data_IF_807720544644
#
_entry.id   IF_807720544644
#
_cell.length_a   1.000
_cell.length_b   1.000
_cell.length_c   1.000
_cell.angle_alpha   90.00
_cell.angle_beta   90.00
_cell.angle_gamma   90.00
#
_symmetry.space_group_name_H-M   'P 1'
#
loop_
_entity.id
_entity.type
_entity.pdbx_description
1 polymer ?
#
# COMPACT_ATOMS: atom_id res chain seq x y z
N UNK A 1 4.46 -11.35 -4.98
CA UNK A 1 5.40 -10.71 -5.80
C UNK A 1 7.01 -9.69 -5.89
N UNK A 2 6.88 -9.51 -4.38
CA UNK A 2 7.83 -8.54 -3.48
C UNK A 2 9.40 -9.33 -3.76
N UNK A 3 9.40 -10.79 -3.71
CA UNK A 3 10.72 -11.96 -3.60
C UNK A 3 11.46 -11.74 -4.61
N UNK A 4 10.91 -11.20 -5.43
CA UNK A 4 11.60 -11.51 -6.75
C UNK A 4 12.31 -10.33 -7.36
N UNK A 5 11.96 -8.92 -6.85
CA UNK A 5 12.61 -7.73 -7.28
C UNK A 5 14.20 -7.48 -6.77
N UNK A 6 14.21 -7.80 -5.07
CA UNK A 6 15.10 -8.07 -4.59
C UNK A 6 16.49 -9.00 -4.65
N UNK A 7 16.47 -9.91 -5.44
CA UNK A 7 17.76 -10.91 -5.19
C UNK A 7 18.86 -10.63 -6.24
N UNK A 8 18.82 -9.57 -6.58
CA UNK A 8 20.06 -9.48 -7.74
C UNK A 8 20.74 -8.06 -7.62
N UNK A 9 20.41 -7.11 -7.26
CA UNK A 9 21.08 -5.57 -6.85
C UNK A 9 20.46 -5.16 -6.25
N UNK A 10 21.63 -4.61 -5.26
CA UNK A 10 20.98 -3.71 -4.29
C UNK A 10 20.16 -2.66 -4.85
N UNK A 11 18.90 -2.61 -5.18
CA UNK A 11 18.02 -1.39 -6.31
C UNK A 11 17.67 -0.85 -4.17
N UNK A 12 17.59 0.74 -4.26
CA UNK A 12 17.42 1.46 -3.66
C UNK A 12 15.83 1.78 -3.50
N UNK A 13 14.84 1.53 -2.97
CA UNK A 13 13.42 2.00 -3.39
C UNK A 13 12.99 2.60 -2.37
N UNK A 14 12.81 3.60 -2.57
CA UNK A 14 12.53 4.73 -1.64
C UNK A 14 10.35 4.35 -1.04
N UNK A 15 9.91 4.12 -0.19
CA UNK A 15 8.33 4.05 0.63
C UNK A 15 8.20 5.78 0.43
N UNK A 16 7.29 5.83 -0.12
CA UNK A 16 6.76 7.43 -0.07
C UNK A 16 5.17 7.18 0.28
N UNK A 17 4.75 7.69 1.12
CA UNK A 17 3.24 8.42 1.85
C UNK A 17 3.32 9.64 1.52
N UNK A 18 2.45 10.00 0.66
CA UNK A 18 1.50 11.39 0.44
C UNK A 18 0.43 11.53 1.10
N UNK A 19 0.35 12.20 2.42
CA UNK A 19 -0.76 12.51 3.41
C UNK A 19 -1.00 13.85 2.83
N UNK A 20 -2.13 14.25 3.32
CA UNK A 20 -3.20 15.64 3.03
C UNK A 20 -2.18 16.52 3.86
N UNK A 21 -1.34 16.07 4.85
CA UNK A 21 -0.74 17.19 6.09
C UNK A 21 0.90 17.25 5.30
N UNK A 22 1.48 15.98 5.06
CA UNK A 22 2.94 15.36 5.16
C UNK A 22 3.15 14.74 4.11
N UNK A 23 4.23 14.89 3.55
CA UNK A 23 4.74 13.83 2.61
C UNK A 23 6.14 13.30 3.65
N UNK A 24 6.24 12.13 3.69
CA UNK A 24 7.08 11.18 3.88
C UNK A 24 7.55 9.99 3.19
N UNK A 25 8.46 10.29 3.39
CA UNK A 25 9.60 8.95 2.70
C UNK A 25 10.86 8.16 3.90
N UNK A 26 10.68 6.99 3.44
CA UNK A 26 11.78 5.81 3.97
C UNK A 26 12.47 5.42 2.64
N UNK A 27 13.88 5.46 3.08
CA UNK A 27 14.52 4.31 2.04
C UNK A 27 14.90 3.27 3.34
N UNK A 28 14.60 1.96 2.67
CA UNK A 28 15.53 1.28 3.17
C UNK A 28 16.20 -0.01 2.61
N UNK A 29 17.37 -0.57 2.94
CA UNK A 29 17.90 -1.54 2.16
C UNK A 29 17.87 -2.95 2.71
N UNK A 30 17.86 -3.96 2.13
CA UNK A 30 17.41 -5.38 2.56
C UNK A 30 18.07 -5.86 2.01
N UNK A 31 19.23 -6.68 3.06
CA UNK A 31 20.17 -7.58 2.93
C UNK A 31 19.26 -8.69 3.30
N UNK A 32 19.44 -10.30 2.48
CA UNK A 32 19.14 -11.67 2.78
C UNK A 32 18.68 -11.99 4.29
N UNK A 33 18.68 -11.04 5.80
CA UNK A 33 18.69 -11.02 6.88
C UNK A 33 17.90 -10.16 7.81
N UNK A 34 18.24 -9.24 7.34
CA UNK A 34 17.94 -7.75 7.76
C UNK A 34 17.65 -6.24 6.90
N UNK A 35 16.69 -5.76 7.81
CA UNK A 35 16.19 -4.45 7.12
C UNK A 35 17.18 -3.35 7.66
N UNK A 36 17.73 -2.65 6.64
CA UNK A 36 18.56 -1.07 7.57
C UNK A 36 17.94 -0.09 7.10
N UNK A 37 17.62 0.77 8.24
CA UNK A 37 17.05 2.15 7.46
C UNK A 37 18.09 3.08 7.05
N UNK A 38 18.04 3.59 6.00
CA UNK A 38 19.17 4.23 5.56
C UNK A 38 18.78 5.98 5.29
N UNK A 39 17.47 5.87 5.01
CA UNK A 39 17.03 7.60 5.21
C UNK A 39 15.92 7.93 5.39
N UNK A 40 15.33 9.02 6.11
CA UNK A 40 13.87 9.14 6.68
C UNK A 40 14.08 10.53 6.52
N UNK A 41 12.58 10.80 6.04
CA UNK A 41 12.83 11.74 5.96
C UNK A 41 10.91 12.18 5.72
N UNK A 42 10.58 13.81 6.43
CA UNK A 42 9.17 14.38 6.48
C UNK A 42 8.79 15.96 6.33
N UNK A 43 8.26 16.11 5.29
CA UNK A 43 7.89 17.61 4.91
C UNK A 43 6.65 17.74 4.62
N UNK A 44 5.98 19.38 5.51
CA UNK A 44 4.94 19.55 5.41
C UNK A 44 4.01 20.03 4.08
N UNK A 45 3.45 20.02 3.67
CA UNK A 45 2.27 20.39 2.51
C UNK A 45 1.68 21.49 3.55
N UNK A 46 2.07 22.92 2.20
CA UNK A 46 1.58 24.25 2.77
C UNK A 46 0.27 24.02 1.93
N UNK A 47 -1.15 25.20 2.98
CA UNK A 47 -2.29 24.92 2.16
C UNK A 47 -3.08 23.22 2.28
N UNK A 48 -4.21 23.74 1.68
CA UNK A 48 -4.78 22.24 1.52
C UNK A 48 -4.31 22.13 0.22
N UNK A 49 -3.90 20.84 -0.06
CA UNK A 49 -3.32 20.52 -1.47
C UNK A 49 -4.29 19.31 -2.08
N UNK A 50 -5.31 18.62 -1.66
CA UNK A 50 -5.91 17.55 -1.77
C UNK A 50 -7.87 18.59 -1.79
N UNK A 51 -8.56 18.23 -1.90
CA UNK A 51 -9.96 17.96 -1.94
C UNK A 51 -10.53 16.81 -2.27
N UNK A 52 -11.18 16.04 -1.41
CA UNK A 52 -11.85 14.57 -1.99
C UNK A 52 -10.65 13.44 -2.17
N UNK A 53 -9.78 13.78 -1.73
CA UNK A 53 -8.27 13.19 -2.54
C UNK A 53 -7.69 13.14 -3.86
N UNK A 54 -8.33 13.93 -4.36
CA UNK A 54 -7.61 14.29 -5.62
C UNK A 54 -6.73 15.12 -5.24
N UNK A 55 -5.51 15.45 -6.49
CA UNK A 55 -4.52 16.67 -5.99
C UNK A 55 -4.71 18.08 -6.61
N UNK A 56 -5.58 19.12 -5.86
CA UNK A 56 -6.09 20.31 -6.41
C UNK A 56 -4.45 21.53 -6.24
N UNK A 57 -3.61 21.26 -6.01
CA UNK A 57 -2.24 22.37 -5.56
C UNK A 57 -1.13 21.38 -5.74
N UNK A 58 -0.54 21.43 -7.15
CA UNK A 58 0.46 20.33 -7.62
C UNK A 58 1.46 20.81 -7.25
N UNK A 59 1.45 22.17 -7.22
CA UNK A 59 2.70 23.11 -6.45
C UNK A 59 3.34 22.91 -5.07
N UNK A 60 2.01 22.97 -4.39
CA UNK A 60 2.63 22.70 -3.09
C UNK A 60 2.76 21.44 -2.66
N UNK A 61 2.37 20.53 -3.68
CA UNK A 61 3.10 18.65 -3.33
C UNK A 61 4.27 18.77 -4.34
N UNK A 62 4.38 19.23 -5.01
CA UNK A 62 5.49 19.32 -5.67
C UNK A 62 6.85 20.02 -5.51
N UNK A 63 6.57 20.82 -4.36
CA UNK A 63 7.75 21.69 -3.30
C UNK A 63 7.29 21.21 -2.03
N UNK A 64 7.03 19.84 -1.80
CA UNK A 64 7.03 19.35 -0.52
C UNK A 64 7.73 18.21 -1.06
N UNK A 65 7.60 17.54 -2.00
CA UNK A 65 8.58 16.54 -2.64
C UNK A 65 9.84 16.77 -3.47
N UNK A 66 10.13 17.97 -3.51
CA UNK A 66 11.41 18.49 -3.95
C UNK A 66 12.39 18.53 -2.73
N UNK A 67 12.00 18.93 -1.50
CA UNK A 67 12.19 18.82 -0.09
C UNK A 67 12.69 17.43 0.27
N UNK A 68 11.73 16.76 0.16
CA UNK A 68 12.04 15.30 0.30
C UNK A 68 13.01 14.72 -0.44
N UNK A 69 13.14 14.62 -1.54
CA UNK A 69 14.06 14.42 -2.87
C UNK A 69 15.53 14.53 -2.28
N UNK A 70 15.58 16.04 -1.77
CA UNK A 70 16.92 16.87 -1.05
C UNK A 70 17.38 16.35 -0.23
N UNK A 71 16.31 15.83 1.18
CA UNK A 71 16.89 15.66 2.27
C UNK A 71 17.28 13.94 2.23
N UNK A 72 16.73 13.27 1.64
CA UNK A 72 17.22 11.72 0.98
C UNK A 72 18.50 11.92 0.02
N UNK A 73 19.12 12.97 -0.34
CA UNK A 73 20.79 13.18 -0.79
C UNK A 73 20.94 12.67 -1.92
N UNK A 74 19.62 12.57 -2.84
CA UNK A 74 19.80 11.61 -4.04
C UNK A 74 20.46 9.87 -4.44
N UNK A 75 20.08 9.76 -2.77
CA UNK A 75 20.73 7.98 -3.03
C UNK A 75 19.74 6.96 -3.81
N UNK A 76 18.49 7.40 -4.30
CA UNK A 76 17.48 6.38 -4.71
C UNK A 76 16.90 7.74 -5.61
N UNK A 77 15.85 7.05 -6.54
CA UNK A 77 15.05 8.11 -7.52
C UNK A 77 13.68 7.24 -7.50
N UNK A 78 14.07 5.54 -7.57
CA UNK A 78 13.07 4.45 -7.23
C UNK A 78 11.70 4.41 -6.15
N UNK A 79 10.78 4.74 -6.52
CA UNK A 79 9.69 5.12 -5.36
C UNK A 79 8.44 3.97 -5.37
N UNK A 80 7.90 3.33 -4.20
CA UNK A 80 6.96 2.27 -4.33
C UNK A 80 5.67 3.81 -3.34
N UNK A 81 4.51 4.13 -4.20
CA UNK A 81 3.77 4.73 -3.40
C UNK A 81 2.67 3.84 -3.16
N UNK A 82 1.41 4.37 -2.73
CA UNK A 82 0.36 3.74 -1.90
C UNK A 82 -0.77 4.67 -2.09
N UNK A 83 -2.25 4.25 -2.80
CA UNK A 83 -3.30 4.98 -2.67
C UNK A 83 -4.45 4.64 -1.78
N UNK A 84 -5.37 4.69 -1.33
CA UNK A 84 -6.19 4.69 -0.45
C UNK A 84 -7.48 5.32 -0.37
N UNK A 85 -8.83 5.15 -0.19
CA UNK A 85 -9.82 4.68 -0.05
C UNK A 85 -10.88 4.73 -1.07
N UNK A 86 -12.23 5.35 -0.67
CA UNK A 86 -13.37 4.88 -1.54
C UNK A 86 -13.20 4.70 -2.93
N UNK A 87 -12.15 5.31 -3.53
CA UNK A 87 -11.53 4.43 -5.43
C UNK A 87 -11.56 3.91 -5.37
N UNK A 88 -10.68 2.87 -4.60
CA UNK A 88 -10.03 1.99 -4.67
C UNK A 88 -11.09 0.66 -4.05
N UNK A 89 -11.29 -0.29 -4.72
CA UNK A 89 -12.10 -1.43 -4.95
C UNK A 89 -11.56 -2.73 -4.75
N UNK A 90 -11.61 -3.09 -3.46
CA UNK A 90 -11.15 -4.44 -3.01
C UNK A 90 -12.55 -5.63 -3.26
N UNK A 91 -12.41 -6.85 -3.94
CA UNK A 91 -13.07 -7.59 -3.45
C UNK A 91 -12.53 -8.98 -3.83
N UNK A 92 -13.26 -10.07 -3.42
CA UNK A 92 -12.83 -11.34 -3.05
C UNK A 92 -13.36 -12.05 -4.03
N UNK A 93 -12.83 -12.91 -5.28
CA UNK A 93 -13.62 -13.39 -6.27
C UNK A 93 -12.79 -15.00 -5.88
N UNK A 94 -14.05 -16.01 -6.62
CA UNK A 94 -13.17 -17.67 -6.34
C UNK A 94 -13.13 -17.91 -7.93
N UNK A 95 -11.98 -18.79 -7.66
CA UNK A 95 -11.80 -19.20 -9.24
C UNK A 95 -11.08 -20.69 -9.44
N UNK A 96 -11.07 -21.32 -10.63
CA UNK A 96 -10.99 -22.51 -10.10
C UNK A 96 -9.46 -22.41 -10.21
N UNK A 97 -8.91 -23.61 -9.48
CA UNK A 97 -7.94 -23.52 -8.78
C UNK A 97 -6.78 -24.18 -9.43
N UNK A 98 -6.96 -25.00 -10.31
CA UNK A 98 -6.30 -25.76 -11.83
C UNK A 98 -6.11 -24.20 -12.93
N UNK A 99 -6.14 -23.45 -12.82
CA UNK A 99 -5.81 -22.18 -13.72
C UNK A 99 -4.40 -21.81 -13.33
N UNK A 100 -3.60 -21.52 -14.26
CA UNK A 100 -2.44 -20.75 -14.68
C UNK A 100 -2.51 -19.40 -14.40
N UNK A 101 -1.62 -19.02 -13.90
CA UNK A 101 -1.59 -17.26 -13.52
C UNK A 101 -1.91 -16.74 -15.21
N UNK A 102 -1.41 -16.86 -15.81
CA UNK A 102 -2.12 -16.43 -17.24
C UNK A 102 -3.59 -16.62 -18.11
N UNK A 103 -4.05 -17.94 -17.53
CA UNK A 103 -5.75 -18.07 -17.67
C UNK A 103 -6.18 -17.50 -16.89
N UNK A 104 -5.98 -17.34 -15.49
CA UNK A 104 -6.64 -16.70 -14.64
C UNK A 104 -7.06 -15.57 -15.13
N UNK A 105 -5.98 -14.64 -14.90
CA UNK A 105 -5.86 -13.22 -15.75
C UNK A 105 -6.16 -13.09 -16.55
N UNK A 106 -6.72 -13.76 -17.98
CA UNK A 106 -7.50 -13.57 -18.70
C UNK A 106 -8.92 -14.06 -18.40
N UNK A 107 -9.19 -15.03 -17.49
CA UNK A 107 -10.63 -15.20 -16.54
C UNK A 107 -11.33 -14.05 -16.41
N UNK A 108 -10.24 -13.35 -15.33
CA UNK A 108 -10.18 -12.09 -14.42
C UNK A 108 -11.20 -11.08 -15.30
N UNK A 109 -10.19 -10.49 -16.68
CA UNK A 109 -10.60 -9.33 -17.81
C UNK A 109 -12.05 -9.91 -18.40
N UNK A 110 -11.94 -10.80 -18.26
CA UNK A 110 -13.88 -11.54 -18.71
C UNK A 110 -14.94 -11.34 -18.38
N UNK A 111 -14.68 -11.62 -16.61
CA UNK A 111 -15.48 -11.26 -15.47
C UNK A 111 -15.46 -10.29 -14.98
N UNK A 112 -14.60 -9.36 -15.03
CA UNK A 112 -14.45 -8.04 -14.81
C UNK A 112 -15.47 -7.10 -14.93
N UNK A 113 -15.90 -6.70 -15.78
CA UNK A 113 -17.20 -6.25 -15.75
C UNK A 113 -18.52 -6.74 -14.84
N UNK A 114 -18.66 -7.84 -14.62
CA UNK A 114 -19.37 -8.62 -13.20
C UNK A 114 -18.71 -7.77 -12.01
N UNK A 115 -17.69 -7.93 -11.78
CA UNK A 115 -17.17 -7.80 -10.53
C UNK A 115 -16.54 -6.28 -10.01
N UNK A 116 -16.54 -5.72 -11.26
CA UNK A 116 -15.97 -4.08 -10.88
C UNK A 116 -16.92 -3.04 -11.32
N UNK A 117 -17.59 -2.07 -11.33
CA UNK A 117 -18.83 -1.49 -11.33
C UNK A 117 -18.19 -0.26 -12.06
N UNK A 118 -17.25 -0.34 -13.08
CA UNK A 118 -16.70 0.74 -13.42
C UNK A 118 -16.06 0.05 -14.83
N UNK A 119 -15.86 1.03 -16.22
CA UNK A 119 -15.39 0.22 -16.95
C UNK A 119 -13.82 0.48 -16.91
N UNK A 120 -13.48 -0.90 -17.79
CA UNK A 120 -12.03 -1.49 -17.58
C UNK A 120 -11.21 -0.29 -18.10
N UNK A 121 -11.47 0.47 -19.43
CA UNK A 121 -10.67 1.47 -19.64
C UNK A 121 -10.47 2.48 -18.75
N UNK A 122 -10.97 2.60 -17.67
CA UNK A 122 -11.38 3.79 -16.63
C UNK A 122 -10.29 3.56 -15.49
N UNK A 123 -10.04 2.33 -15.15
CA UNK A 123 -9.34 1.81 -13.94
C UNK A 123 -8.18 0.99 -14.62
N UNK A 124 -6.96 1.15 -13.36
CA UNK A 124 -6.03 0.26 -12.98
C UNK A 124 -6.76 -0.78 -12.34
N UNK A 125 -6.43 -2.57 -13.01
CA UNK A 125 -6.96 -3.54 -11.84
C UNK A 125 -5.59 -4.38 -11.88
N UNK A 126 -5.77 -4.94 -10.80
CA UNK A 126 -4.36 -6.31 -10.51
C UNK A 126 -5.31 -7.10 -9.64
N UNK A 127 -4.90 -8.20 -9.34
CA UNK A 127 -5.13 -9.63 -8.08
C UNK A 127 -4.12 -10.04 -7.99
N UNK A 128 -4.07 -10.57 -6.78
CA UNK A 128 -3.67 -11.53 -5.99
C UNK A 128 -4.14 -12.46 -5.54
N UNK A 129 -3.73 -14.12 -5.66
CA UNK A 129 -4.10 -15.30 -5.53
C UNK A 129 -3.71 -15.47 -3.73
N UNK A 130 -4.77 -15.70 -3.00
CA UNK A 130 -4.66 -15.69 -1.88
C UNK A 130 -4.37 -17.37 -1.00
N UNK A 131 -5.05 -18.21 -1.97
CA UNK A 131 -4.97 -19.58 -1.66
C UNK A 131 -6.15 -20.29 -2.10
N UNK A 132 -5.85 -21.90 -1.70
CA UNK A 132 -7.23 -22.56 -1.64
C UNK A 132 -9.11 -21.90 -0.53
N UNK A 133 -9.83 -21.61 -1.35
CA UNK A 133 -10.84 -21.68 -0.88
C UNK A 133 -11.71 -22.32 0.31
N UNK A 134 -11.23 -21.97 1.68
CA UNK A 134 -11.90 -23.30 2.42
C UNK A 134 -13.40 -22.88 2.39
N UNK A 135 -14.48 -22.10 1.48
CA UNK A 135 -16.22 -22.43 1.35
C UNK A 135 -16.08 -23.09 0.28
N UNK A 136 -15.21 -23.03 -1.07
CA UNK A 136 -15.67 -23.84 -1.69
C UNK A 136 -14.27 -24.75 -2.66
N UNK A 137 -14.95 -26.01 -2.34
CA UNK A 137 -13.56 -27.44 -2.79
C UNK A 137 -13.67 -26.67 -4.18
N UNK A 138 -12.05 -27.09 -4.72
CA UNK A 138 -11.63 -26.81 -5.98
C UNK A 138 -11.43 -25.19 -6.65
N UNK A 139 -11.68 -24.08 -5.89
CA UNK A 139 -11.60 -22.92 -6.03
C UNK A 139 -10.61 -22.59 -5.30
N UNK A 140 -9.79 -21.28 -5.98
CA UNK A 140 -8.59 -20.61 -5.45
C UNK A 140 -9.37 -19.29 -4.82
N UNK A 141 -8.91 -18.42 -3.74
CA UNK A 141 -9.37 -17.18 -3.61
C UNK A 141 -8.76 -15.88 -4.08
N UNK A 142 -9.30 -14.91 -4.87
CA UNK A 142 -8.39 -14.23 -5.28
C UNK A 142 -8.71 -12.94 -5.09
N UNK A 143 -7.97 -11.88 -4.85
CA UNK A 143 -8.20 -10.17 -4.05
C UNK A 143 -7.96 -9.53 -5.56
N UNK A 144 -9.18 -8.88 -5.83
CA UNK A 144 -9.14 -8.23 -6.89
C UNK A 144 -9.06 -6.68 -6.35
N UNK A 145 -7.73 -5.71 -7.43
CA UNK A 145 -7.93 -4.28 -6.42
C UNK A 145 -8.29 -3.60 -7.40
N UNK A 146 -9.17 -2.63 -8.07
CA UNK A 146 -9.46 -1.82 -8.42
C UNK A 146 -9.04 -0.30 -8.33
N UNK A 147 -9.04 0.83 -9.11
CA UNK A 147 -8.46 1.87 -8.67
C UNK A 147 -8.85 2.97 -10.36
N UNK A 148 -9.45 3.89 -10.15
CA UNK A 148 -9.14 5.04 -11.76
C UNK A 148 -7.81 5.48 -11.79
N UNK A 149 -7.80 5.14 -12.96
CA UNK A 149 -6.48 5.79 -13.48
C UNK A 149 -5.84 7.09 -13.22
N UNK A 150 -6.82 7.99 -13.13
CA UNK A 150 -7.05 9.15 -12.63
C UNK A 150 -6.26 9.50 -11.59
N UNK A 151 -6.53 8.97 -10.78
CA UNK A 151 -6.12 8.77 -9.08
C UNK A 151 -4.49 8.34 -8.98
N UNK A 152 -3.95 7.53 -9.96
CA UNK A 152 -2.56 7.23 -10.44
C UNK A 152 -1.87 8.10 -10.83
N UNK A 153 -2.55 8.13 -12.45
CA UNK A 153 -1.87 8.97 -13.16
C UNK A 153 -1.45 10.69 -12.75
N UNK A 154 -1.97 10.99 -12.08
CA UNK A 154 -2.18 12.52 -11.51
C UNK A 154 -0.87 12.41 -10.82
N UNK A 155 -0.59 11.22 -9.56
CA UNK A 155 0.60 11.05 -8.85
C UNK A 155 1.59 11.11 -9.64
N UNK A 156 1.65 9.92 -10.42
CA UNK A 156 2.71 9.75 -11.70
C UNK A 156 3.13 10.47 -12.11
N UNK A 157 2.68 11.64 -12.67
CA UNK A 157 2.51 13.22 -13.46
C UNK A 157 3.59 13.48 -12.18
N UNK A 158 3.21 14.02 -11.23
CA UNK A 158 3.96 15.05 -10.13
C UNK A 158 4.98 14.32 -9.90
N UNK A 159 4.98 12.93 -9.20
CA UNK A 159 6.14 11.98 -9.19
C UNK A 159 7.57 12.42 -10.37
N UNK A 160 6.98 12.15 -11.65
CA UNK A 160 8.20 12.26 -12.98
C UNK A 160 8.58 13.31 -13.04
N UNK A 161 7.84 14.78 -12.75
CA UNK A 161 7.97 16.24 -12.70
C UNK A 161 9.37 16.25 -11.49
N UNK A 162 9.11 16.08 -10.28
CA UNK A 162 10.07 16.06 -9.37
C UNK A 162 11.35 15.17 -9.56
N UNK A 163 11.51 14.37 -10.71
CA UNK A 163 11.99 13.44 -11.24
C UNK A 163 12.47 11.99 -9.89
N UNK A 164 11.53 11.82 -9.57
CA UNK A 164 11.14 10.11 -9.10
C UNK A 164 10.65 9.62 -10.61
N UNK A 165 10.79 7.97 -9.78
CA UNK A 165 10.53 6.99 -11.29
C UNK A 165 9.35 6.11 -9.78
N UNK A 166 8.44 5.83 -10.38
CA UNK A 166 7.37 5.29 -9.33
C UNK A 166 7.56 3.71 -10.03
N UNK A 167 7.61 2.86 -9.55
CA UNK A 167 7.84 0.97 -9.62
C UNK A 167 6.53 0.10 -8.77
N UNK A 168 6.53 0.55 -8.30
CA UNK A 168 5.26 0.37 -7.33
C UNK A 168 3.88 1.47 -6.87
N UNK A 169 2.60 1.13 -7.26
CA UNK A 169 1.34 1.65 -6.59
C UNK A 169 1.07 0.42 -5.48
N UNK A 170 0.10 0.80 -4.74
CA UNK A 170 0.31 -0.33 -3.87
C UNK A 170 -0.85 0.09 -3.23
N UNK A 171 -2.00 -0.67 -2.43
CA UNK A 171 -3.16 -0.20 -1.62
C UNK A 171 -2.57 0.16 -0.03
N UNK A 172 -2.89 1.48 0.22
CA UNK A 172 -2.30 1.77 1.74
C UNK A 172 -2.91 0.74 2.78
N UNK A 173 -4.36 0.21 2.83
CA UNK A 173 -4.33 -0.91 3.65
C UNK A 173 -3.17 -2.19 4.14
N UNK A 174 -3.15 -2.07 3.08
CA UNK A 174 -2.32 -3.71 2.64
C UNK A 174 -1.03 -3.58 2.81
N UNK A 175 -0.37 -2.34 2.30
CA UNK A 175 0.91 -1.99 2.37
C UNK A 175 1.22 -1.50 4.10
N UNK A 176 0.17 -1.08 5.01
CA UNK A 176 0.44 -0.91 6.20
C UNK A 176 -0.09 -2.75 6.84
N UNK A 177 -0.55 -3.66 6.75
CA UNK A 177 -0.89 -5.15 6.84
C UNK A 177 0.44 -5.42 6.79
N UNK A 178 0.73 -5.48 5.73
CA UNK A 178 2.65 -6.27 5.30
C UNK A 178 3.45 -5.95 5.86
N UNK A 179 3.71 -4.42 6.61
CA UNK A 179 4.48 -4.03 7.92
C UNK A 179 4.59 -4.77 8.66
N UNK A 180 2.71 -4.44 9.07
CA UNK A 180 2.71 -5.26 10.17
C UNK A 180 3.26 -6.57 10.71
N UNK A 181 2.19 -7.68 9.54
CA UNK A 181 2.95 -9.00 9.50
C UNK A 181 4.53 -8.86 9.31
N UNK A 182 5.08 -8.38 8.74
CA UNK A 182 6.94 -8.19 9.00
C UNK A 182 7.36 -7.81 10.22
N UNK A 183 6.95 -6.73 10.66
CA UNK A 183 7.65 -6.23 12.13
C UNK A 183 7.15 -7.25 13.29
N UNK A 184 5.98 -7.92 13.08
CA UNK A 184 5.43 -9.47 14.01
C UNK A 184 6.48 -10.52 13.88
N UNK A 185 6.59 -10.53 13.05
CA UNK A 185 7.75 -12.09 12.46
C UNK A 185 9.05 -12.00 13.08
N UNK A 186 9.54 -10.31 13.14
CA UNK A 186 10.61 -10.08 13.50
C UNK A 186 11.05 -10.06 15.19
N UNK A 187 9.63 -9.71 15.62
CA UNK A 187 9.73 -9.47 16.99
C UNK A 187 9.91 -10.84 17.58
N UNK A 188 9.05 -12.16 17.25
CA UNK A 188 9.04 -13.60 17.86
C UNK A 188 10.27 -13.98 17.30
N UNK A 189 11.51 -13.61 16.84
CA UNK A 189 12.95 -14.18 16.75
C UNK A 189 13.42 -13.67 17.64
N UNK A 190 13.21 -12.96 18.84
CA UNK A 190 14.08 -12.25 19.63
C UNK A 190 14.31 -12.90 21.04
N UNK A 191 13.00 -13.55 21.37
CA UNK A 191 12.49 -14.16 22.72
C UNK A 191 13.00 -15.84 22.56
N UNK A 192 14.26 -16.02 22.90
CA UNK A 192 14.53 -17.47 22.83
C UNK A 192 14.27 -18.09 24.35
N UNK A 193 13.28 -18.19 24.84
CA UNK A 193 12.80 -19.03 26.27
C UNK A 193 11.36 -18.93 26.04
N UNK A 194 10.75 -19.16 25.27
CA UNK A 194 8.89 -19.94 25.45
C UNK A 194 9.04 -20.39 24.13
N UNK A 195 8.86 -21.58 24.33
CA UNK A 195 8.52 -22.90 23.95
C UNK A 195 7.36 -23.45 23.93
N UNK A 196 6.65 -22.28 24.39
CA UNK A 196 5.13 -22.44 24.77
C UNK A 196 4.43 -21.96 24.01
N UNK A 197 3.99 -22.79 23.00
CA UNK A 197 2.62 -22.83 21.98
C UNK A 197 2.16 -21.09 22.05
N UNK A 198 2.88 -20.82 20.73
CA UNK A 198 2.28 -19.26 21.04
C UNK A 198 1.30 -19.44 19.83
N UNK A 199 -0.26 -19.08 20.84
CA UNK A 199 -1.24 -19.05 20.14
C UNK A 199 -1.32 -18.15 19.48
N UNK A 200 -1.21 -18.53 18.20
CA UNK A 200 -1.84 -17.62 17.10
C UNK A 200 -2.38 -16.32 17.69
N UNK A 201 -2.11 -15.32 17.38
CA UNK A 201 -2.95 -13.89 18.38
C UNK A 201 -3.19 -12.91 16.81
N UNK A 202 -4.13 -12.87 17.12
CA UNK A 202 -4.84 -11.61 15.93
C UNK A 202 -4.24 -9.88 16.48
N UNK A 203 -3.40 -10.01 15.43
CA UNK A 203 -2.52 -8.72 15.37
C UNK A 203 -3.66 -7.80 14.72
N UNK A 204 -3.33 -6.19 15.39
CA UNK A 204 -4.56 -5.38 15.07
C UNK A 204 -3.54 -4.13 14.88
N UNK A 205 -3.50 -3.37 13.83
CA UNK A 205 -3.02 -1.42 13.27
C UNK A 205 -4.18 -0.43 13.45
N UNK A 206 -4.42 0.28 14.19
CA UNK A 206 -5.04 1.33 13.39
C UNK A 206 -3.99 2.76 13.52
N UNK A 207 -4.45 2.99 12.07
CA UNK A 207 -3.38 4.27 11.47
C UNK A 207 -4.30 5.60 11.77
N UNK A 208 -3.89 6.56 12.55
CA UNK A 208 -4.81 7.90 12.96
C UNK A 208 -4.18 8.81 11.72
N UNK A 209 -4.30 8.96 10.99
CA UNK A 209 -4.10 9.84 9.45
C UNK A 209 -4.43 11.35 10.11
N UNK A 210 -4.31 12.14 9.31
CA UNK A 210 -5.17 14.01 9.41
C UNK A 210 -6.33 13.87 8.77
N UNK A 211 -6.56 12.87 7.56
CA UNK A 211 -8.08 13.20 7.45
C UNK A 211 -8.83 11.66 7.30
N UNK A 212 -8.13 10.83 7.75
CA UNK A 212 -8.34 9.33 7.32
C UNK A 212 -8.07 8.59 8.57
N UNK A 213 -8.74 7.21 9.07
CA UNK A 213 -8.61 6.94 10.32
C UNK A 213 -8.56 4.97 9.36
N UNK A 214 -7.68 4.40 9.32
CA UNK A 214 -7.47 3.40 8.78
C UNK A 214 -7.33 2.16 10.14
N UNK A 215 -8.04 0.92 9.44
CA UNK A 215 -7.64 -0.34 10.35
C UNK A 215 -7.51 -1.37 9.71
N UNK A 216 -6.95 -2.01 10.47
CA UNK A 216 -6.37 -3.83 9.63
C UNK A 216 -6.18 -4.71 10.83
N UNK A 217 -6.41 -5.97 10.56
CA UNK A 217 -6.37 -7.09 11.45
C UNK A 217 -5.68 -8.05 10.53
N UNK A 218 -4.02 -8.92 11.17
CA UNK A 218 -3.62 -9.85 10.79
C UNK A 218 -3.82 -11.10 11.43
N UNK A 219 -3.80 -11.96 10.47
CA UNK A 219 -3.58 -13.02 11.34
C UNK A 219 -2.98 -14.53 10.60
N UNK A 220 -2.12 -14.95 11.33
CA UNK A 220 -0.84 -16.08 10.97
C UNK A 220 -0.12 -15.38 9.36
N UNK A 221 -0.05 -14.57 9.35
CA UNK A 221 0.38 -13.67 8.08
C UNK A 221 -0.45 -13.52 7.28
N UNK A 222 -1.48 -13.23 7.50
CA UNK A 222 -2.87 -13.04 6.25
C UNK A 222 -3.61 -11.61 6.66
N UNK A 223 -4.50 -11.27 6.15
CA UNK A 223 -5.40 -9.92 6.20
C UNK A 223 -6.52 -10.72 6.54
N UNK A 224 -7.21 -10.04 7.53
CA UNK A 224 -8.38 -10.70 7.88
C UNK A 224 -9.48 -10.00 7.98
N UNK A 225 -9.20 -8.41 8.35
CA UNK A 225 -9.80 -7.21 8.02
C UNK A 225 -9.37 -6.25 7.42
N UNK A 226 -9.57 -5.18 6.80
CA UNK A 226 -9.70 -3.86 6.82
C UNK A 226 -10.96 -3.06 6.79
N UNK A 227 -10.88 -1.81 7.22
CA UNK A 227 -11.79 -0.85 7.78
C UNK A 227 -10.66 0.70 7.18
N UNK A 228 -11.27 1.42 6.40
CA UNK A 228 -11.25 3.19 6.07
C UNK A 228 -12.57 3.66 6.45
N UNK A 229 -12.09 4.59 7.38
CA UNK A 229 -12.90 5.79 7.87
C UNK A 229 -12.44 7.36 7.51
N UNK A 230 -13.05 8.20 6.90
CA UNK A 230 -13.20 9.68 6.73
C UNK A 230 -13.36 10.39 8.09
N UNK A 231 -12.22 9.99 8.86
CA UNK A 231 -12.33 10.59 10.19
C UNK A 231 -10.76 10.74 10.23
N UNK A 232 -10.10 11.45 10.70
CA UNK A 232 -8.70 11.76 11.06
C UNK A 232 -8.76 13.19 12.32
N UNK A 233 -7.33 13.60 12.65
CA UNK A 233 -7.01 14.72 13.33
C UNK A 233 -7.44 16.12 13.15
N UNK A 234 -7.78 15.85 11.61
CA UNK A 234 -7.69 17.34 11.39
C UNK A 234 -9.21 17.81 11.82
N UNK A 235 -10.33 16.99 12.51
CA UNK A 235 -11.61 17.19 12.69
C UNK A 235 -11.50 17.33 13.94
N UNK A 236 -10.78 16.28 14.49
CA UNK A 236 -10.32 16.74 16.27
C UNK A 236 -10.00 18.28 16.77
N UNK A 237 -8.84 18.53 16.08
CA UNK A 237 -8.55 19.70 15.84
C UNK A 237 -9.52 21.21 15.82
N UNK A 238 -10.33 20.90 15.02
CA UNK A 238 -11.00 22.26 14.64
C UNK A 238 -12.05 21.94 15.44
N UNK A 239 -12.24 20.89 16.07
CA UNK A 239 -12.92 21.51 17.22
C UNK A 239 -13.03 21.12 18.61
N UNK A 240 -11.58 21.71 18.72
CA UNK A 240 -10.56 22.34 20.27
C UNK A 240 -10.46 23.58 19.91
N UNK A 241 -10.43 24.64 19.35
CA UNK A 241 -10.13 26.19 18.93
C UNK A 241 -11.99 26.71 18.93
#
# INVERSE_FOLDING_TARGET
MFNKLLAKNTQHLIGLDIGTRYVKAILLEQNKQHITLLAIACESINGNAFAEREIKDFEALSQALKKIKLSLKGKAKQVAIAVSGQAVINKLAYMDDDLTDIELESQIELEADSLIPYPLEEIYLDFERLGPSASYPSKVEVLLSAVHKDMIDSRLTLLNEVGFETKIADVEVYALANALIHFAAASESTNDNSAVLADKIVQCCINIGASQLQFCAVYDGQVLYTKEHNFGLDVLTQDSC
#
